data_IF_003823186527
#
_entry.id   IF_003823186527
#
_cell.length_a   1.000
_cell.length_b   1.000
_cell.length_c   1.000
_cell.angle_alpha   90.00
_cell.angle_beta   90.00
_cell.angle_gamma   90.00
#
_symmetry.space_group_name_H-M   'P 1'
#
loop_
_entity.id
_entity.type
_entity.pdbx_description
1 polymer ?
#
# COMPACT_ATOMS: atom_id res chain seq x y z
N UNK A 1 12.60 19.93 1.52
CA UNK A 1 10.55 19.73 1.50
C UNK A 1 10.05 18.98 1.19
N UNK A 2 10.12 18.45 0.10
CA UNK A 2 9.41 17.37 -0.49
C UNK A 2 9.44 15.81 0.26
N UNK A 3 10.91 15.18 0.94
CA UNK A 3 11.20 14.01 1.46
C UNK A 3 10.47 14.39 2.92
N UNK A 4 10.56 15.47 3.31
CA UNK A 4 10.21 15.99 5.02
C UNK A 4 8.99 15.59 5.09
N UNK A 5 7.86 16.01 4.05
CA UNK A 5 6.52 16.11 3.96
C UNK A 5 6.27 14.55 4.06
N UNK A 6 7.23 14.05 3.33
CA UNK A 6 6.76 12.02 3.29
C UNK A 6 7.25 11.58 4.32
N UNK A 7 7.99 11.80 4.86
CA UNK A 7 8.36 11.54 6.62
C UNK A 7 7.88 11.71 7.58
N UNK A 8 7.11 12.80 7.47
CA UNK A 8 6.02 13.48 8.38
C UNK A 8 4.51 12.33 7.67
N UNK A 9 4.41 12.22 7.04
CA UNK A 9 3.19 11.49 6.58
C UNK A 9 3.14 10.21 6.63
N UNK A 10 4.26 9.85 6.68
CA UNK A 10 4.93 8.14 6.76
C UNK A 10 4.23 7.97 8.25
N UNK A 11 5.29 9.05 9.32
CA UNK A 11 5.13 8.93 10.85
C UNK A 11 4.21 9.16 11.03
N UNK A 12 2.80 9.97 10.91
CA UNK A 12 1.54 10.54 11.09
C UNK A 12 0.82 9.16 10.96
N UNK A 13 0.87 8.56 9.57
CA UNK A 13 0.28 6.76 9.41
C UNK A 13 0.92 5.78 10.17
N UNK A 14 1.96 5.64 10.58
CA UNK A 14 2.45 4.94 11.70
C UNK A 14 1.76 5.01 13.48
N UNK A 15 2.07 6.15 13.44
CA UNK A 15 1.29 6.95 14.76
C UNK A 15 -0.19 6.97 14.93
N UNK A 16 -1.21 6.62 13.92
CA UNK A 16 -2.26 6.11 13.63
C UNK A 16 -3.02 4.96 13.34
N UNK A 17 -1.80 3.75 13.31
CA UNK A 17 -1.88 2.61 13.02
C UNK A 17 -2.46 2.17 11.92
N UNK A 18 -2.42 3.20 10.88
CA UNK A 18 -2.42 3.50 9.60
C UNK A 18 -1.85 2.88 8.01
N UNK A 19 -0.50 2.03 8.43
CA UNK A 19 0.34 1.84 8.23
C UNK A 19 0.47 0.40 8.33
N UNK A 20 -0.02 -0.49 7.32
CA UNK A 20 -0.41 -2.33 7.54
C UNK A 20 0.71 -2.42 6.49
N UNK A 21 1.99 -3.51 7.59
CA UNK A 21 3.01 -4.33 6.64
C UNK A 21 2.60 -5.70 6.58
N UNK A 22 3.09 -6.22 5.21
CA UNK A 22 2.25 -7.55 5.16
C UNK A 22 3.38 -8.42 4.79
N UNK A 23 3.58 -9.74 5.06
CA UNK A 23 4.68 -10.43 4.78
C UNK A 23 4.87 -10.77 3.46
N UNK A 24 4.00 -11.36 2.60
CA UNK A 24 4.02 -11.45 1.07
C UNK A 24 2.49 -11.42 0.59
N UNK A 25 2.37 -11.10 -0.78
CA UNK A 25 1.16 -11.01 -1.35
C UNK A 25 0.85 -12.54 -1.91
N UNK A 26 1.90 -13.51 -1.37
CA UNK A 26 2.25 -15.06 -2.00
C UNK A 26 0.92 -15.96 -2.25
N UNK A 27 -0.44 -15.35 -1.97
CA UNK A 27 -1.21 -16.36 -1.74
C UNK A 27 -1.81 -15.96 -2.74
N UNK A 28 -1.92 -15.13 -4.19
CA UNK A 28 -2.97 -14.65 -4.85
C UNK A 28 -2.22 -14.95 -5.81
N UNK A 29 -2.15 -16.56 -6.44
CA UNK A 29 -1.86 -17.77 -7.39
C UNK A 29 -3.28 -17.36 -8.09
N UNK A 30 -3.94 -16.50 -8.52
CA UNK A 30 -4.95 -16.06 -9.63
C UNK A 30 -5.67 -14.34 -9.11
N UNK A 31 -5.89 -14.24 -9.85
CA UNK A 31 -5.94 -12.03 -10.20
C UNK A 31 -7.05 -12.24 -9.90
N UNK A 32 -7.80 -12.59 -8.56
CA UNK A 32 -9.23 -12.66 -8.35
C UNK A 32 -9.17 -11.49 -6.78
N UNK A 33 -9.79 -10.52 -7.45
CA UNK A 33 -10.63 -9.35 -6.86
C UNK A 33 -11.19 -9.99 -5.40
N UNK A 34 -11.99 -10.63 -5.32
CA UNK A 34 -12.41 -11.31 -4.43
C UNK A 34 -10.91 -11.66 -2.86
N UNK A 35 -10.22 -12.57 -3.50
CA UNK A 35 -9.46 -13.21 -2.58
C UNK A 35 -8.77 -11.48 -1.88
N UNK A 36 -8.72 -10.19 -3.00
CA UNK A 36 -7.40 -9.27 -1.89
C UNK A 36 -8.83 -8.56 -1.48
N UNK A 37 -9.78 -8.64 -1.72
CA UNK A 37 -11.10 -7.85 -1.01
C UNK A 37 -11.32 -8.58 0.51
N UNK A 38 -10.93 -9.65 0.52
CA UNK A 38 -11.64 -10.30 1.31
C UNK A 38 -10.28 -10.04 2.85
N UNK A 39 -8.90 -10.30 1.85
CA UNK A 39 -7.86 -10.29 2.97
C UNK A 39 -7.70 -8.38 3.36
N UNK A 40 -8.47 -7.49 2.73
CA UNK A 40 -8.56 -6.55 2.75
C UNK A 40 -9.36 -5.86 3.44
N UNK A 41 -10.61 -6.85 4.02
CA UNK A 41 -11.44 -6.79 4.91
C UNK A 41 -11.35 -7.34 6.23
N UNK A 42 -10.44 -8.67 6.82
CA UNK A 42 -9.93 -8.78 7.73
C UNK A 42 -8.69 -7.23 7.95
N UNK A 43 -8.31 -6.82 7.71
CA UNK A 43 -7.68 -5.62 7.75
C UNK A 43 -8.05 -4.11 8.57
N UNK A 44 -8.01 -3.65 9.21
CA UNK A 44 -7.98 -2.25 10.15
C UNK A 44 -8.85 -1.12 8.57
N UNK A 45 -8.30 -1.78 7.30
CA UNK A 45 -8.49 -0.72 6.21
C UNK A 45 -9.87 -0.92 5.78
N UNK A 46 -10.59 -2.26 6.49
CA UNK A 46 -12.08 -2.27 5.58
C UNK A 46 -12.47 -1.23 4.94
N UNK A 47 -13.14 -1.13 4.20
CA UNK A 47 -13.99 -0.29 3.14
C UNK A 47 -13.55 1.16 3.46
N UNK A 48 -11.92 1.83 4.04
CA UNK A 48 -11.67 2.76 3.86
C UNK A 48 -10.73 3.03 2.36
N UNK A 49 -10.02 3.79 2.13
CA UNK A 49 -9.22 4.24 0.75
C UNK A 49 -8.28 3.85 1.56
N UNK A 50 -8.03 3.12 0.49
CA UNK A 50 -6.81 2.07 1.09
C UNK A 50 -5.51 2.18 -0.35
N UNK A 51 -4.33 2.78 0.21
CA UNK A 51 -3.04 2.90 -1.20
C UNK A 51 -2.17 1.43 -0.95
N UNK A 52 -2.21 0.59 -1.96
CA UNK A 52 -1.01 -0.83 -2.04
C UNK A 52 -0.01 -0.22 -2.60
N UNK A 53 1.19 -0.06 -1.95
CA UNK A 53 2.15 0.16 -2.33
C UNK A 53 3.33 -1.52 -2.87
N UNK A 54 3.03 -1.65 -4.01
CA UNK A 54 3.71 -3.01 -5.28
C UNK A 54 4.91 -2.77 -5.71
N UNK A 55 5.66 -3.91 -6.08
CA UNK A 55 6.41 -3.72 -7.57
C UNK A 55 6.07 -3.87 -8.62
N UNK A 56 6.48 -3.22 -9.87
CA UNK A 56 6.11 -3.28 -10.78
C UNK A 56 5.91 -4.88 -11.79
N UNK A 57 6.71 -5.86 -11.17
CA UNK A 57 6.21 -7.61 -11.15
C UNK A 57 5.42 -7.79 -10.77
N UNK A 58 4.82 -7.40 -10.10
CA UNK A 58 3.47 -7.96 -9.15
C UNK A 58 2.03 -7.30 -9.99
N UNK A 59 2.35 -7.95 -11.27
CA UNK A 59 0.90 -7.77 -12.19
C UNK A 59 -0.37 -8.28 -12.04
N UNK A 60 0.15 -9.63 -11.68
CA UNK A 60 -1.20 -10.14 -10.20
C UNK A 60 -2.26 -9.09 -9.48
N UNK A 61 -1.36 -8.60 -8.14
CA UNK A 61 -1.76 -7.68 -7.02
C UNK A 61 -2.27 -6.05 -7.72
N UNK A 62 -1.49 -5.45 -9.18
CA UNK A 62 -1.98 -4.84 -9.57
C UNK A 62 -3.41 -4.57 -10.56
N UNK A 63 -3.47 -6.10 -10.78
CA UNK A 63 -4.93 -6.17 -11.92
C UNK A 63 -6.01 -6.50 -10.96
N UNK A 64 -5.76 -7.41 -9.65
CA UNK A 64 -6.60 -7.67 -8.71
C UNK A 64 -7.18 -5.87 -7.99
N UNK A 65 -6.45 -5.05 -7.62
CA UNK A 65 -6.37 -3.89 -6.91
C UNK A 65 -7.17 -2.80 -8.16
N UNK A 66 -6.83 -3.05 -9.22
CA UNK A 66 -7.90 -2.11 -10.14
C UNK A 66 -9.44 -2.18 -9.96
N UNK A 67 -10.24 -3.20 -9.40
CA UNK A 67 -11.23 -3.94 -9.89
C UNK A 67 -12.10 -3.27 -8.44
N UNK A 68 -11.16 -2.65 -7.79
CA UNK A 68 -11.22 -2.91 -5.91
C UNK A 68 -12.00 -1.40 -6.25
N UNK A 69 -12.87 -1.10 -5.38
CA UNK A 69 -13.49 0.16 -5.41
C UNK A 69 -12.77 0.80 -3.95
N UNK A 70 -12.04 2.25 -3.97
CA UNK A 70 -11.59 2.36 -2.91
C UNK A 70 -10.21 2.03 -2.14
N UNK A 71 -9.64 1.20 -3.54
CA UNK A 71 -8.22 0.49 -3.44
C UNK A 71 -7.60 1.56 -4.70
N UNK A 72 -6.27 1.86 -4.20
CA UNK A 72 -5.47 2.45 -5.27
C UNK A 72 -3.99 1.41 -4.83
N UNK A 73 -3.59 0.60 -6.33
CA UNK A 73 -2.11 0.06 -6.37
C UNK A 73 -1.30 1.30 -7.05
N UNK A 74 -0.22 1.49 -6.41
CA UNK A 74 1.03 2.26 -6.89
C UNK A 74 2.55 1.20 -6.84
N UNK A 75 3.02 1.88 -7.70
CA UNK A 75 4.41 1.23 -7.56
C UNK A 75 5.61 2.15 -6.17
N UNK A 76 6.54 1.03 -6.02
CA UNK A 76 7.38 2.24 -4.95
C UNK A 76 7.92 2.69 -5.43
N UNK A 77 8.54 2.86 -6.82
CA UNK A 77 9.20 3.91 -7.47
C UNK A 77 8.04 5.08 -7.61
N UNK A 78 6.63 5.22 -7.39
CA UNK A 78 5.96 6.54 -7.74
C UNK A 78 5.23 6.86 -6.40
N UNK A 79 5.88 6.49 -5.22
CA UNK A 79 5.10 7.01 -4.32
C UNK A 79 5.68 8.47 -3.80
N UNK A 80 4.48 9.13 -3.98
CA UNK A 80 4.36 10.75 -3.73
C UNK A 80 3.31 10.73 -2.55
N UNK A 81 3.63 12.21 -1.99
CA UNK A 81 2.54 13.05 -0.91
C UNK A 81 1.35 12.85 -0.76
N UNK A 82 1.11 13.36 -2.96
CA UNK A 82 -0.93 12.99 -2.88
C UNK A 82 -1.52 12.05 -2.49
N UNK A 83 -0.96 11.22 -2.54
CA UNK A 83 -1.53 9.18 -2.73
C UNK A 83 -1.69 9.06 -1.43
N UNK A 84 -0.18 9.89 -0.61
CA UNK A 84 -0.27 9.43 0.46
C UNK A 84 -1.54 10.11 1.70
N UNK A 85 -1.92 11.36 1.26
CA UNK A 85 -2.60 12.03 2.18
C UNK A 85 -4.42 11.65 1.14
N UNK A 86 -4.18 11.16 0.15
CA UNK A 86 -5.65 10.59 -0.07
C UNK A 86 -6.30 9.83 0.26
N UNK A 87 -5.50 9.09 0.39
CA UNK A 87 -5.56 7.45 1.35
C UNK A 87 -5.40 7.54 2.57
N UNK A 88 -6.35 6.38 3.22
CA UNK A 88 -6.47 6.82 5.09
C UNK A 88 -5.31 5.49 4.80
N UNK A 89 -5.76 4.98 4.31
CA UNK A 89 -4.48 3.50 4.48
C UNK A 89 -3.44 3.21 3.62
N UNK A 90 -1.78 2.69 4.22
CA UNK A 90 -0.92 2.21 3.32
C UNK A 90 -0.64 0.94 3.84
N UNK A 91 -0.69 -0.05 2.91
CA UNK A 91 -0.10 -1.20 2.77
C UNK A 91 1.02 -1.71 2.02
N UNK A 92 1.98 -2.10 2.83
CA UNK A 92 3.48 -1.90 2.06
C UNK A 92 3.78 -3.44 2.51
N UNK A 93 4.13 -4.51 1.42
CA UNK A 93 4.78 -5.70 1.76
C UNK A 93 6.38 -5.31 2.48
N UNK A 94 6.84 -6.07 3.33
CA UNK A 94 7.52 -6.48 4.27
C UNK A 94 8.82 -6.05 3.16
N UNK A 95 9.20 -6.73 2.01
CA UNK A 95 10.00 -6.35 0.88
C UNK A 95 10.51 -5.41 0.42
N UNK A 96 9.53 -4.23 0.44
CA UNK A 96 9.57 -2.88 0.26
C UNK A 96 9.95 -2.13 1.04
N UNK A 97 9.91 -2.09 2.23
CA UNK A 97 10.11 -1.38 3.86
C UNK A 97 11.66 -0.88 3.26
N UNK A 98 12.48 -1.82 2.84
CA UNK A 98 13.80 -1.58 2.72
C UNK A 98 14.14 -0.47 1.21
N UNK A 99 13.49 -0.57 0.78
CA UNK A 99 13.53 0.49 -0.40
C UNK A 99 12.86 1.72 -0.17
N UNK A 100 11.87 2.24 0.53
CA UNK A 100 11.01 2.97 1.09
C UNK A 100 12.15 3.57 1.95
N UNK A 101 12.57 2.82 2.89
CA UNK A 101 13.82 3.24 3.91
C UNK A 101 14.72 3.89 3.31
N UNK A 102 15.69 2.97 2.39
CA UNK A 102 17.13 4.10 1.69
C UNK A 102 16.54 5.02 0.84
N UNK A 103 15.25 5.20 -0.08
CA UNK A 103 15.22 6.45 -0.89
C UNK A 103 14.79 7.34 -0.26
N UNK A 104 14.49 7.32 1.42
CA UNK A 104 14.02 8.21 2.70
C UNK A 104 15.06 8.44 3.55
N UNK A 105 16.31 7.87 3.67
CA UNK A 105 17.42 8.24 4.58
C UNK A 105 18.23 9.72 4.16
#
# INVERSE_FOLDING_TARGET
>A
MRQQALRMILSDKVAHDRLVVVEAWATINSAKTKKLGTALASLPSKQKKTLIVTTPKDSVVIRSARNLPKVTSIGVGSLNVLDLLAHEYVVVPKDLISIIEKRYR
#
